data_IF_972811083150
#
_entry.id   IF_972811083150
#
_cell.length_a   1.000
_cell.length_b   1.000
_cell.length_c   1.000
_cell.angle_alpha   90.00
_cell.angle_beta   90.00
_cell.angle_gamma   90.00
#
_symmetry.space_group_name_H-M   'P 1'
#
loop_
_entity.id
_entity.type
_entity.pdbx_description
1 polymer ?
#
# COMPACT_ATOMS: atom_id res chain seq x y z
N UNK A 1 -111.73 49.09 -0.44
CA UNK A 1 -111.33 47.96 -0.17
C UNK A 1 -109.86 47.39 0.01
N UNK A 2 -109.29 47.80 0.74
CA UNK A 2 -107.70 47.67 0.75
C UNK A 2 -107.76 45.93 1.58
N UNK A 3 -107.55 45.14 0.24
CA UNK A 3 -107.31 43.44 0.68
C UNK A 3 -106.22 43.69 1.17
N UNK A 4 -105.85 43.13 2.98
CA UNK A 4 -104.32 43.13 3.15
C UNK A 4 -103.83 41.74 2.75
N UNK A 5 -102.89 41.22 1.96
CA UNK A 5 -102.60 40.40 1.26
C UNK A 5 -101.77 39.90 3.13
N UNK A 6 -102.12 38.76 3.77
CA UNK A 6 -101.44 37.87 4.82
C UNK A 6 -99.98 37.96 4.61
N UNK A 7 -99.14 38.70 5.39
CA UNK A 7 -97.45 38.68 5.07
C UNK A 7 -96.64 37.18 5.33
N UNK A 8 -95.94 37.02 4.47
CA UNK A 8 -95.74 35.75 4.68
C UNK A 8 -94.85 35.65 6.44
N UNK A 9 -95.34 34.70 6.95
CA UNK A 9 -94.45 34.59 8.29
C UNK A 9 -93.40 33.79 8.24
N UNK A 10 -92.27 34.45 8.78
CA UNK A 10 -91.04 34.10 8.91
C UNK A 10 -90.83 32.82 9.91
N UNK A 11 -89.61 32.19 8.86
CA UNK A 11 -89.40 30.74 10.41
C UNK A 11 -88.85 31.29 11.16
N UNK A 12 -88.40 30.55 12.58
CA UNK A 12 -87.66 30.97 13.87
C UNK A 12 -86.38 31.45 13.24
N UNK A 13 -85.94 32.53 13.56
CA UNK A 13 -84.57 33.12 12.89
C UNK A 13 -83.30 32.58 13.86
N UNK A 14 -83.70 32.50 15.46
CA UNK A 14 -82.89 31.82 16.45
C UNK A 14 -82.38 30.43 16.09
N UNK A 15 -81.65 29.45 16.39
CA UNK A 15 -81.58 28.08 16.37
C UNK A 15 -81.96 27.63 18.29
N UNK A 16 -82.03 28.25 18.78
CA UNK A 16 -83.33 28.06 20.64
C UNK A 16 -84.75 29.03 20.18
N UNK A 17 -84.95 29.41 19.45
CA UNK A 17 -86.59 30.28 19.73
C UNK A 17 -87.86 29.11 19.52
N UNK A 18 -88.39 29.40 20.77
CA UNK A 18 -89.54 28.22 21.11
C UNK A 18 -90.56 28.35 19.72
N UNK A 19 -90.43 26.99 19.45
CA UNK A 19 -91.48 26.17 18.10
C UNK A 19 -92.77 26.94 18.77
N UNK A 20 -93.54 27.31 17.37
CA UNK A 20 -95.31 28.22 17.45
C UNK A 20 -95.68 26.98 18.04
N UNK A 21 -97.22 27.04 18.65
CA UNK A 21 -98.25 26.34 19.15
C UNK A 21 -99.30 26.22 17.91
N UNK A 22 -99.38 27.41 17.36
CA UNK A 22 -100.19 27.67 16.28
C UNK A 22 -100.03 26.48 15.13
N UNK A 23 -101.13 25.95 14.90
CA UNK A 23 -100.69 24.68 13.88
C UNK A 23 -100.69 24.64 12.59
N UNK A 24 -101.06 26.02 12.07
CA UNK A 24 -100.21 26.05 10.08
C UNK A 24 -98.92 26.76 10.60
N UNK A 25 -98.18 27.33 11.57
CA UNK A 25 -96.53 27.56 11.80
C UNK A 25 -96.11 26.42 11.85
N UNK A 26 -96.56 25.47 13.10
CA UNK A 26 -95.72 24.44 13.27
C UNK A 26 -95.41 23.24 11.85
N UNK A 27 -96.57 23.49 11.08
CA UNK A 27 -96.19 22.49 9.61
C UNK A 27 -95.26 22.80 9.43
N UNK A 28 -95.11 24.26 9.01
CA UNK A 28 -93.73 25.35 8.18
C UNK A 28 -92.60 24.74 8.92
N UNK A 29 -92.41 24.64 10.47
CA UNK A 29 -91.52 24.28 11.37
C UNK A 29 -90.85 23.17 11.39
N UNK A 30 -91.78 22.26 11.26
CA UNK A 30 -91.75 20.98 10.86
C UNK A 30 -90.93 20.33 9.28
N UNK A 31 -91.51 21.25 8.46
CA UNK A 31 -90.92 20.72 7.24
C UNK A 31 -89.08 21.44 6.98
N UNK A 32 -89.00 22.60 8.01
CA UNK A 32 -87.59 23.21 7.87
C UNK A 32 -86.96 21.95 8.27
N UNK A 33 -87.36 21.48 9.52
CA UNK A 33 -86.67 20.57 10.49
C UNK A 33 -86.22 19.47 9.62
N UNK A 34 -87.09 18.94 9.10
CA UNK A 34 -87.08 17.97 7.90
C UNK A 34 -86.13 18.06 6.42
N UNK A 35 -85.98 19.27 6.25
CA UNK A 35 -84.98 19.70 5.03
C UNK A 35 -83.62 19.61 6.08
N UNK A 36 -83.06 19.99 7.17
CA UNK A 36 -82.28 19.88 7.66
C UNK A 36 -81.65 18.40 7.72
N UNK A 37 -82.44 17.64 8.50
CA UNK A 37 -81.95 16.16 8.79
C UNK A 37 -81.68 15.68 7.27
N UNK A 38 -82.58 15.82 6.11
CA UNK A 38 -82.03 15.58 5.13
C UNK A 38 -80.77 16.18 4.53
N UNK A 39 -80.23 17.42 5.10
CA UNK A 39 -78.90 18.13 4.40
C UNK A 39 -77.81 17.26 5.38
N UNK A 40 -78.18 16.82 6.97
CA UNK A 40 -77.21 16.32 8.05
C UNK A 40 -77.28 14.67 7.67
N UNK A 41 -77.91 14.23 6.97
CA UNK A 41 -77.64 12.69 6.21
C UNK A 41 -76.73 12.93 5.01
N UNK A 42 -77.07 13.68 4.23
CA UNK A 42 -75.89 13.47 3.14
C UNK A 42 -74.71 13.82 3.58
N UNK A 43 -74.20 14.83 4.74
CA UNK A 43 -73.03 15.00 5.14
C UNK A 43 -72.50 13.54 6.04
N UNK A 44 -73.51 13.39 6.60
CA UNK A 44 -72.82 11.99 7.24
C UNK A 44 -72.30 11.16 5.96
N UNK A 45 -72.77 10.95 5.14
CA UNK A 45 -72.94 10.24 3.83
C UNK A 45 -71.30 10.30 3.69
N UNK A 46 -71.36 11.46 3.43
CA UNK A 46 -70.24 11.97 2.87
C UNK A 46 -68.82 11.72 3.63
N UNK A 47 -69.04 12.19 4.97
CA UNK A 47 -67.76 11.95 6.01
C UNK A 47 -67.59 10.18 6.16
N UNK A 48 -68.31 9.38 5.81
CA UNK A 48 -68.37 7.75 6.12
C UNK A 48 -67.32 7.65 4.88
N UNK A 49 -67.59 8.61 4.03
CA UNK A 49 -66.89 8.07 2.45
C UNK A 49 -65.37 8.50 2.90
N UNK A 50 -65.59 9.85 2.93
CA UNK A 50 -63.92 10.52 3.48
C UNK A 50 -63.46 9.78 4.94
N UNK A 51 -63.86 9.18 5.36
CA UNK A 51 -63.03 8.07 6.57
C UNK A 51 -62.69 7.01 5.72
N UNK A 52 -63.13 6.21 4.71
CA UNK A 52 -62.87 5.01 3.86
C UNK A 52 -61.79 5.22 2.96
N UNK A 53 -61.62 6.59 2.70
CA UNK A 53 -60.57 7.28 2.01
C UNK A 53 -59.33 7.29 2.47
N UNK A 54 -59.48 8.09 3.81
CA UNK A 54 -58.53 8.32 5.29
C UNK A 54 -58.06 7.11 5.05
N UNK A 55 -58.24 5.95 5.68
CA UNK A 55 -57.99 4.44 6.28
C UNK A 55 -57.23 3.84 4.94
N UNK A 56 -57.75 3.79 4.16
CA UNK A 56 -56.98 3.47 2.33
C UNK A 56 -56.05 4.07 2.37
N UNK A 57 -55.79 5.57 2.53
CA UNK A 57 -54.33 6.07 2.31
C UNK A 57 -53.59 5.82 3.23
N UNK A 58 -53.68 5.79 4.69
CA UNK A 58 -52.83 5.58 6.09
C UNK A 58 -52.48 4.03 6.22
N UNK A 59 -53.36 3.24 5.42
CA UNK A 59 -52.55 1.97 5.59
C UNK A 59 -51.27 1.94 3.88
N UNK A 60 -51.94 2.34 3.29
CA UNK A 60 -50.24 2.72 1.80
C UNK A 60 -49.48 3.81 2.67
N UNK A 61 -49.86 4.28 3.80
CA UNK A 61 -48.32 4.85 4.05
C UNK A 61 -47.85 3.88 4.91
N UNK A 62 -48.57 3.14 5.98
CA UNK A 62 -48.16 2.51 6.79
C UNK A 62 -47.00 1.20 5.65
N UNK A 63 -48.02 0.53 4.93
CA UNK A 63 -46.85 -0.41 4.07
C UNK A 63 -45.57 0.50 3.34
N UNK A 64 -45.59 1.62 2.74
CA UNK A 64 -44.65 2.29 2.23
C UNK A 64 -43.45 2.81 3.52
N UNK A 65 -43.67 3.06 4.70
CA UNK A 65 -42.60 3.15 5.54
C UNK A 65 -41.85 2.32 5.86
N UNK A 66 -42.85 0.97 6.12
CA UNK A 66 -42.25 -0.42 6.34
C UNK A 66 -41.09 -1.03 4.73
N UNK A 67 -41.66 -0.43 3.83
CA UNK A 67 -41.01 -0.63 2.70
C UNK A 67 -39.51 -0.30 2.80
N UNK A 68 -39.32 1.69 3.34
CA UNK A 68 -38.58 2.51 3.28
C UNK A 68 -37.63 1.86 4.20
N UNK A 69 -37.92 1.32 4.99
CA UNK A 69 -37.10 1.04 6.95
C UNK A 69 -36.74 -0.59 6.38
N UNK A 70 -37.25 -1.71 5.37
CA UNK A 70 -36.70 -2.41 4.84
C UNK A 70 -35.60 -2.02 3.70
N UNK A 71 -35.33 -1.27 2.85
CA UNK A 71 -34.71 -0.89 1.79
C UNK A 71 -33.33 -0.28 2.67
N UNK A 72 -34.08 0.61 3.60
CA UNK A 72 -32.31 1.41 4.36
C UNK A 72 -31.34 0.11 5.57
N UNK A 73 -32.17 -1.12 5.64
CA UNK A 73 -31.38 -1.67 6.01
C UNK A 73 -30.56 -2.12 5.46
N UNK A 74 -30.90 -2.77 3.59
CA UNK A 74 -30.43 -3.89 2.69
C UNK A 74 -29.22 -2.98 2.36
N UNK A 75 -29.95 -1.47 2.20
CA UNK A 75 -28.49 -0.36 1.96
C UNK A 75 -27.28 -0.33 2.81
N UNK A 76 -28.19 -0.41 3.96
CA UNK A 76 -26.63 -0.75 5.40
C UNK A 76 -26.00 -2.28 5.19
N UNK A 77 -26.58 -2.88 4.92
CA UNK A 77 -25.74 -4.41 4.93
C UNK A 77 -25.06 -4.46 3.62
N UNK A 78 -25.02 -3.82 2.42
CA UNK A 78 -24.70 -3.73 1.42
C UNK A 78 -23.59 -2.84 1.49
N UNK A 79 -23.29 -1.90 2.41
CA UNK A 79 -22.08 -0.72 2.55
C UNK A 79 -21.40 -1.88 3.55
N UNK A 80 -22.09 -2.23 4.25
CA UNK A 80 -21.39 -3.26 5.30
C UNK A 80 -20.20 -4.29 4.65
N UNK A 81 -21.06 -5.15 3.32
CA UNK A 81 -20.32 -6.20 2.58
C UNK A 81 -19.37 -5.54 2.05
N UNK A 82 -20.00 -4.77 1.36
CA UNK A 82 -18.57 -3.86 -0.08
C UNK A 82 -17.31 -3.41 0.70
N UNK A 83 -17.38 -2.82 1.75
CA UNK A 83 -16.26 -2.20 2.92
C UNK A 83 -15.30 -3.33 3.12
N UNK A 84 -16.20 -4.68 3.89
CA UNK A 84 -15.30 -5.80 4.14
C UNK A 84 -14.55 -6.36 2.88
N UNK A 85 -15.08 -6.96 1.62
CA UNK A 85 -15.10 -7.47 0.84
C UNK A 85 -13.74 -6.55 0.22
N UNK A 86 -13.67 -4.37 0.36
CA UNK A 86 -12.88 -3.93 -0.34
C UNK A 86 -11.39 -4.06 0.82
N UNK A 87 -11.86 -4.64 1.64
CA UNK A 87 -10.26 -4.34 2.95
C UNK A 87 -9.93 -5.92 2.53
N UNK A 88 -10.60 -7.02 2.41
CA UNK A 88 -9.71 -7.99 2.19
C UNK A 88 -9.14 -8.44 0.72
N UNK A 89 -9.59 -8.17 -0.32
CA UNK A 89 -8.49 -7.82 -1.69
C UNK A 89 -7.75 -6.96 -1.56
N UNK A 90 -7.99 -6.04 -0.64
CA UNK A 90 -6.71 -4.88 -0.32
C UNK A 90 -5.55 -6.04 0.62
N UNK A 91 -6.15 -6.40 1.06
CA UNK A 91 -5.20 -7.17 2.35
C UNK A 91 -4.46 -8.26 1.50
N UNK A 92 -5.28 -9.03 1.18
CA UNK A 92 -4.72 -10.18 -0.46
C UNK A 92 -3.54 -9.53 -1.19
N UNK A 93 -3.68 -8.47 -1.89
CA UNK A 93 -2.73 -7.93 -2.99
C UNK A 93 -2.14 -7.40 -1.99
N UNK A 94 -1.72 -6.78 -0.99
CA UNK A 94 -0.52 -6.28 0.15
C UNK A 94 0.25 -7.54 0.31
N UNK A 95 -0.75 -8.70 0.54
CA UNK A 95 0.32 -10.19 0.80
C UNK A 95 1.28 -10.30 -0.24
N UNK A 96 0.58 -10.65 -1.62
CA UNK A 96 1.10 -10.66 -2.27
C UNK A 96 2.26 -10.07 -3.21
N UNK A 97 1.77 -8.77 -3.15
CA UNK A 97 3.30 -7.71 -3.28
C UNK A 97 4.29 -8.07 -2.65
N UNK A 98 4.17 -7.96 -1.46
CA UNK A 98 5.16 -8.37 -0.12
C UNK A 98 6.19 -9.46 -0.48
N UNK A 99 5.64 -11.03 -1.00
CA UNK A 99 5.54 -11.95 -1.14
C UNK A 99 6.64 -12.03 -2.63
N UNK A 100 5.76 -11.32 -3.84
CA UNK A 100 6.59 -10.78 -4.88
C UNK A 100 8.30 -9.89 -4.71
N UNK A 101 8.13 -8.79 -3.83
CA UNK A 101 9.08 -8.36 -3.51
C UNK A 101 10.31 -9.38 -3.26
N UNK A 102 9.78 -10.00 -2.23
CA UNK A 102 11.07 -10.64 -1.47
C UNK A 102 11.64 -12.01 -2.18
N UNK A 103 10.75 -12.46 -3.10
CA UNK A 103 11.44 -13.22 -4.23
C UNK A 103 12.17 -12.64 -4.72
N UNK A 104 11.84 -11.34 -5.64
CA UNK A 104 12.39 -10.77 -6.46
C UNK A 104 13.96 -10.38 -5.70
N UNK A 105 14.12 -9.81 -4.53
CA UNK A 105 14.87 -9.65 -3.77
C UNK A 105 15.79 -10.56 -3.49
N UNK A 106 15.54 -12.01 -3.26
CA UNK A 106 16.19 -12.92 -3.31
C UNK A 106 16.54 -13.45 -4.24
N UNK A 107 15.87 -13.64 -5.13
CA UNK A 107 16.88 -13.92 -7.08
C UNK A 107 18.02 -12.78 -7.29
N UNK A 108 17.85 -11.62 -7.09
CA UNK A 108 18.76 -10.53 -7.40
C UNK A 108 20.37 -10.42 -6.50
N UNK A 109 19.65 -11.11 -5.09
CA UNK A 109 21.13 -11.36 -4.29
C UNK A 109 21.44 -12.44 -4.55
N UNK A 110 20.90 -13.85 -4.94
CA UNK A 110 21.88 -15.37 -5.19
C UNK A 110 22.54 -14.84 -6.54
N UNK A 111 21.79 -14.16 -7.71
CA UNK A 111 22.50 -13.98 -9.28
C UNK A 111 23.58 -13.17 -8.38
N UNK A 112 23.30 -11.95 -7.72
CA UNK A 112 24.83 -11.26 -7.52
C UNK A 112 25.91 -11.51 -6.37
N UNK A 113 25.65 -12.38 -5.62
CA UNK A 113 26.49 -13.35 -5.04
C UNK A 113 27.23 -14.49 -5.61
N UNK A 114 26.30 -14.92 -6.67
CA UNK A 114 26.90 -16.34 -7.65
C UNK A 114 27.74 -15.83 -8.68
N UNK A 115 27.61 -13.90 -9.46
CA UNK A 115 28.80 -13.39 -10.56
C UNK A 115 29.61 -12.98 -8.94
N UNK A 116 29.48 -12.53 -8.03
CA UNK A 116 30.48 -12.31 -6.96
C UNK A 116 31.42 -13.17 -6.54
N UNK A 117 30.94 -14.62 -6.50
CA UNK A 117 31.50 -15.63 -6.29
C UNK A 117 32.75 -16.09 -7.68
N UNK A 118 32.28 -16.15 -8.44
CA UNK A 118 32.98 -16.62 -10.02
C UNK A 118 33.90 -15.37 -10.16
N UNK A 119 33.80 -13.94 -9.52
CA UNK A 119 35.08 -13.31 -10.33
C UNK A 119 35.85 -13.32 -9.16
N UNK A 120 35.48 -14.01 -7.85
CA UNK A 120 36.45 -13.98 -6.94
C UNK A 120 37.48 -15.33 -7.82
N UNK A 121 36.88 -16.33 -7.59
CA UNK A 121 37.92 -17.69 -7.98
C UNK A 121 38.33 -17.21 -9.14
N UNK A 122 38.18 -16.41 -10.59
CA UNK A 122 38.42 -15.93 -11.71
C UNK A 122 39.93 -15.08 -11.08
N UNK A 123 39.86 -14.29 -10.27
CA UNK A 123 40.99 -13.35 -9.74
C UNK A 123 42.16 -14.23 -9.19
N UNK A 124 41.67 -15.11 -8.50
CA UNK A 124 42.60 -16.40 -7.41
C UNK A 124 43.40 -17.23 -8.48
N UNK A 125 43.01 -17.52 -9.35
CA UNK A 125 43.21 -18.27 -11.03
C UNK A 125 44.69 -17.28 -11.05
N UNK A 126 44.02 -15.74 -11.74
CA UNK A 126 45.49 -14.74 -12.01
C UNK A 126 46.57 -14.62 -11.26
N UNK A 127 46.13 -14.86 -10.00
CA UNK A 127 47.05 -14.34 -8.96
C UNK A 127 48.52 -14.96 -9.26
N UNK A 128 49.49 -14.10 -8.79
CA UNK A 128 50.94 -13.85 -9.59
C UNK A 128 51.86 -15.36 -8.91
N UNK A 129 51.24 -16.22 -7.86
CA UNK A 129 51.71 -17.27 -7.57
C UNK A 129 51.57 -18.67 -8.41
N UNK A 130 50.69 -18.51 -9.66
CA UNK A 130 50.60 -19.01 -10.58
C UNK A 130 51.39 -19.31 -11.98
N UNK A 131 52.13 -18.09 -11.99
CA UNK A 131 52.21 -17.62 -13.00
C UNK A 131 54.13 -18.60 -13.06
N UNK A 132 53.91 -19.79 -14.03
CA UNK A 132 55.43 -20.64 -14.46
C UNK A 132 55.77 -19.84 -15.45
N UNK A 133 57.23 -19.78 -15.49
CA UNK A 133 58.41 -19.52 -16.42
C UNK A 133 59.59 -20.26 -16.44
N UNK A 134 59.66 -20.91 -17.78
CA UNK A 134 61.44 -21.38 -18.08
C UNK A 134 62.04 -20.56 -17.28
N UNK A 135 62.70 -21.11 -16.52
CA UNK A 135 63.84 -20.61 -15.93
C UNK A 135 64.92 -20.40 -16.40
N UNK A 136 65.81 -19.70 -17.13
CA UNK A 136 67.15 -19.65 -17.83
C UNK A 136 68.21 -19.60 -17.39
N UNK A 137 68.56 -20.12 -15.82
CA UNK A 137 69.12 -20.77 -15.14
C UNK A 137 69.42 -22.31 -14.61
N UNK A 138 68.45 -22.94 -14.76
CA UNK A 138 68.25 -24.10 -14.27
C UNK A 138 67.23 -24.96 -15.61
N UNK A 139 66.97 -24.21 -16.60
CA UNK A 139 66.30 -24.55 -17.97
C UNK A 139 64.86 -25.33 -17.58
N UNK A 140 64.29 -25.02 -16.08
CA UNK A 140 63.20 -25.79 -15.96
C UNK A 140 61.71 -24.78 -15.49
N UNK A 141 60.80 -25.80 -15.95
CA UNK A 141 59.52 -24.71 -15.28
C UNK A 141 59.49 -24.60 -14.20
N UNK A 142 59.76 -23.28 -13.55
CA UNK A 142 59.59 -22.61 -11.89
C UNK A 142 58.11 -21.57 -12.11
N UNK A 143 58.06 -21.21 -10.71
CA UNK A 143 57.27 -20.42 -10.25
C UNK A 143 58.09 -19.18 -10.70
N UNK A 144 57.24 -18.34 -11.27
CA UNK A 144 58.14 -16.55 -11.01
C UNK A 144 59.04 -15.71 -10.28
N UNK A 145 58.60 -16.18 -8.90
CA UNK A 145 59.44 -15.89 -7.93
C UNK A 145 60.34 -16.43 -8.01
N UNK A 146 60.46 -17.61 -7.79
CA UNK A 146 61.88 -18.57 -7.86
C UNK A 146 62.45 -18.31 -8.92
N UNK A 147 62.40 -18.18 -10.28
CA UNK A 147 63.05 -17.71 -11.36
C UNK A 147 63.96 -16.21 -11.17
N UNK A 148 62.93 -15.18 -10.69
CA UNK A 148 63.57 -13.80 -10.37
C UNK A 148 64.70 -14.28 -9.02
N UNK A 149 64.20 -14.97 -8.45
CA UNK A 149 65.41 -15.34 -7.10
C UNK A 149 66.43 -16.08 -7.84
N UNK A 150 66.31 -16.97 -8.78
CA UNK A 150 67.61 -17.73 -9.41
C UNK A 150 68.25 -16.34 -10.40
N UNK A 151 67.60 -16.24 -11.45
CA UNK A 151 68.63 -14.82 -11.47
C UNK A 151 68.90 -14.17 -11.22
N UNK A 152 68.63 -13.58 -9.78
CA UNK A 152 69.53 -13.03 -8.82
C UNK A 152 70.36 -13.75 -8.54
N UNK A 153 70.34 -14.70 -8.18
CA UNK A 153 71.92 -15.30 -7.87
C UNK A 153 72.58 -15.63 -8.68
N UNK A 154 72.28 -15.81 -9.60
CA UNK A 154 73.26 -16.18 -11.11
C UNK A 154 73.87 -14.80 -11.39
N UNK A 155 72.83 -13.21 -11.03
CA UNK A 155 74.19 -12.21 -11.68
C UNK A 155 74.86 -11.81 -10.57
N UNK A 156 74.78 -12.87 -9.34
CA UNK A 156 75.98 -12.71 -8.14
C UNK A 156 77.51 -13.44 -8.42
N UNK A 157 77.58 -13.65 -9.27
CA UNK A 157 78.70 -14.73 -10.17
C UNK A 157 80.06 -14.54 -9.00
N UNK A 158 80.44 -12.70 -9.63
CA UNK A 158 81.36 -11.94 -8.24
C UNK A 158 81.56 -11.33 -7.26
N UNK A 159 80.34 -12.09 -6.83
CA UNK A 159 80.23 -11.56 -5.34
C UNK A 159 80.60 -12.62 -4.47
N UNK A 160 81.73 -11.80 -3.29
CA UNK A 160 82.34 -12.72 -1.98
C UNK A 160 81.15 -13.18 -1.19
N UNK A 161 81.59 -14.01 -0.79
CA UNK A 161 80.97 -14.64 -0.13
C UNK A 161 81.40 -14.34 1.37
N UNK A 162 81.30 -14.43 2.54
CA UNK A 162 81.14 -14.37 4.02
C UNK A 162 83.08 -13.95 4.27
N UNK A 163 82.89 -15.80 3.96
CA UNK A 163 84.14 -16.37 4.04
C UNK A 163 85.51 -15.71 3.51
N UNK A 164 85.31 -15.84 1.87
CA UNK A 164 86.17 -15.01 1.02
C UNK A 164 86.48 -13.85 1.27
N UNK A 165 85.67 -12.88 1.57
CA UNK A 165 86.12 -12.01 3.02
C UNK A 165 86.95 -11.69 3.58
N UNK A 166 86.67 -13.46 4.76
CA UNK A 166 87.43 -12.93 5.91
C UNK A 166 88.81 -13.17 5.63
N UNK A 167 88.76 -14.06 4.35
CA UNK A 167 90.39 -14.27 4.13
C UNK A 167 91.46 -13.20 3.61
N UNK A 168 90.53 -12.44 3.48
CA UNK A 168 90.90 -11.09 2.71
C UNK A 168 92.05 -10.35 3.71
N UNK A 169 91.39 -10.47 5.38
CA UNK A 169 91.93 -9.66 6.58
C UNK A 169 92.16 -8.33 6.33
N UNK A 170 91.26 -7.71 5.96
CA UNK A 170 91.01 -6.22 5.48
C UNK A 170 91.16 -5.33 6.99
N UNK A 171 91.73 -4.47 6.77
CA UNK A 171 91.16 -3.30 8.25
C UNK A 171 90.54 -2.87 7.70
N UNK A 172 89.91 -2.27 8.45
CA UNK A 172 88.44 -1.05 8.16
C UNK A 172 89.29 0.04 7.09
N UNK A 173 90.35 0.76 7.63
CA UNK A 173 90.66 1.52 6.75
C UNK A 173 91.38 1.37 5.40
N UNK A 174 91.84 -0.06 5.56
CA UNK A 174 92.17 -0.37 4.26
C UNK A 174 90.87 -0.68 3.52
N UNK A 175 89.72 -1.19 3.69
CA UNK A 175 88.66 -1.31 3.03
C UNK A 175 87.76 -0.06 2.54
N UNK A 176 87.79 0.99 3.48
CA UNK A 176 87.23 1.70 3.45
C UNK A 176 88.22 2.87 2.19
N UNK A 177 89.05 2.71 1.84
CA UNK A 177 90.12 3.28 0.80
C UNK A 177 89.82 2.58 -0.72
N UNK A 178 88.92 1.78 -0.55
CA UNK A 178 88.51 1.25 -2.11
C UNK A 178 87.06 2.39 -2.15
N UNK A 179 86.48 2.86 -1.09
CA UNK A 179 85.09 3.75 -1.30
C UNK A 179 84.29 3.26 -2.45
N UNK A 180 84.06 1.63 -1.87
CA UNK A 180 82.74 0.76 -2.69
C UNK A 180 81.60 1.04 -2.05
N UNK A 181 80.50 1.28 -3.31
CA UNK A 181 78.93 1.28 -2.84
C UNK A 181 78.39 -0.22 -2.66
N UNK A 182 77.66 -0.06 -2.01
CA UNK A 182 76.96 -1.57 -1.39
C UNK A 182 76.60 -2.25 -2.67
N UNK A 183 76.31 -2.09 -3.35
CA UNK A 183 75.94 -2.52 -4.47
C UNK A 183 77.12 -3.51 -5.48
N UNK A 184 78.61 -2.49 -5.21
CA UNK A 184 79.78 -2.86 -6.43
C UNK A 184 80.00 -4.00 -5.48
N UNK A 185 79.77 -3.69 -3.90
CA UNK A 185 80.65 -4.95 -2.83
C UNK A 185 79.74 -6.17 -3.16
N UNK A 186 78.11 -6.48 -3.12
CA UNK A 186 77.05 -7.10 -3.14
C UNK A 186 77.28 -8.05 -4.60
N UNK A 187 77.83 -7.24 -5.90
CA UNK A 187 78.01 -7.73 -6.98
C UNK A 187 79.01 -7.88 -7.63
N UNK A 188 80.08 -7.42 -6.97
CA UNK A 188 81.45 -6.98 -7.97
C UNK A 188 82.34 -7.40 -6.84
N UNK A 189 82.85 -7.79 -5.52
CA UNK A 189 83.26 -7.92 -4.80
C UNK A 189 84.20 -8.61 -4.68
N UNK A 190 84.26 -9.44 -5.38
CA UNK A 190 85.74 -10.68 -5.83
C UNK A 190 86.77 -9.82 -6.90
N UNK A 191 85.99 -9.05 -7.71
CA UNK A 191 86.86 -8.08 -8.43
C UNK A 191 87.51 -6.70 -8.31
N UNK A 192 86.38 -6.71 -7.41
CA UNK A 192 87.48 -4.96 -6.57
C UNK A 192 88.12 -4.81 -5.21
N UNK A 193 88.10 -6.23 -4.27
CA UNK A 193 89.09 -6.53 -3.44
C UNK A 193 89.85 -7.28 -3.71
N UNK A 194 89.71 -8.33 -4.65
CA UNK A 194 90.83 -9.34 -4.54
C UNK A 194 91.85 -9.20 -5.58
#
# INVERSE_FOLDING_TARGET
>A
MIQFQPKPKIPPIGFFDPISVDPKDMMTDVEYLLGILKKLNEVILQVNKNTEFIDKYSGKIEELEAEIEALKQEMSDFETEVNLNIQTQFAEIKIELQSMVATALNEANAYTDAVASQLREEIQEISVGNITLYDPTTGLLSPLQVVIDNLYGSSRDNALTATEYDVLDLTATAYDAYDLTAYQYDKEGKTLLV
#
